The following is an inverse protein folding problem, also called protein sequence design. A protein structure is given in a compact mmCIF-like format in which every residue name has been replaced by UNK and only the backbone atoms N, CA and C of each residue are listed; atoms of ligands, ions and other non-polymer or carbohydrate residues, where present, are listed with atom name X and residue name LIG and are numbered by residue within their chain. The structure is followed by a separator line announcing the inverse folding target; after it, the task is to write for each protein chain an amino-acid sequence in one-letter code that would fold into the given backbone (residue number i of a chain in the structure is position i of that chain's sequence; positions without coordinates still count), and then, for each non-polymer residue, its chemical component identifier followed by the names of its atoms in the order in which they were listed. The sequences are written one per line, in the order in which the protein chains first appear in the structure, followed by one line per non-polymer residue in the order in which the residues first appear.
data_IF_377679533907
#
_entry.id   IF_377679533907
#
_cell.length_a   1.000
_cell.length_b   1.000
_cell.length_c   1.000
_cell.angle_alpha   90.00
_cell.angle_beta   90.00
_cell.angle_gamma   90.00
#
_symmetry.space_group_name_H-M   'P 1'
#
loop_
_entity.id
_entity.type
_entity.pdbx_description
1 polymer ?
#
# COMPACT_ATOMS: atom_id res chain seq x y z
N UNK A 1 24.36 -16.19 20.26
CA UNK A 1 23.20 -15.88 20.72
C UNK A 1 22.88 -14.77 19.29
N UNK A 2 21.96 -14.97 18.18
CA UNK A 2 21.83 -13.93 17.14
C UNK A 2 21.62 -12.67 17.95
N UNK A 3 22.34 -11.36 17.55
CA UNK A 3 21.97 -10.10 18.19
C UNK A 3 20.52 -9.52 18.05
N UNK A 4 19.95 -9.18 19.12
CA UNK A 4 19.05 -8.65 19.22
C UNK A 4 19.28 -7.30 18.91
N UNK A 5 19.01 -6.90 17.51
CA UNK A 5 19.19 -5.42 17.22
C UNK A 5 18.34 -4.73 17.76
N UNK A 6 18.91 -3.54 18.31
CA UNK A 6 18.21 -2.03 18.75
C UNK A 6 16.57 -2.07 18.39
N UNK A 7 15.91 -2.29 19.18
CA UNK A 7 14.37 -2.03 18.95
C UNK A 7 13.90 -0.31 18.68
N UNK A 8 15.00 0.57 19.64
CA UNK A 8 15.08 2.14 19.64
C UNK A 8 15.54 2.14 17.87
N UNK A 9 16.53 1.42 17.43
CA UNK A 9 17.21 2.15 16.23
C UNK A 9 16.10 1.71 15.02
N UNK A 10 15.19 0.62 15.28
CA UNK A 10 14.28 -0.10 13.96
C UNK A 10 13.18 1.33 14.35
N UNK A 11 12.46 1.18 15.66
CA UNK A 11 11.56 2.51 15.94
C UNK A 11 11.58 3.93 14.97
N UNK A 12 13.38 4.09 15.15
CA UNK A 12 13.54 5.44 14.38
C UNK A 12 13.62 5.00 12.98
N UNK A 13 13.94 3.98 12.60
CA UNK A 13 13.57 4.00 10.96
C UNK A 13 11.78 4.53 10.10
N UNK A 14 10.96 3.57 11.49
CA UNK A 14 9.86 3.63 11.36
C UNK A 14 9.33 4.90 11.33
N UNK A 15 9.66 5.78 12.13
CA UNK A 15 9.20 7.50 12.33
C UNK A 15 8.87 8.30 11.03
N UNK A 16 9.27 8.06 9.93
CA UNK A 16 9.08 8.67 8.83
C UNK A 16 7.83 7.95 8.52
N UNK A 17 7.71 6.86 8.45
CA UNK A 17 6.50 6.02 8.48
C UNK A 17 5.06 6.49 9.09
N UNK A 18 5.47 6.37 10.51
CA UNK A 18 4.45 7.18 11.51
C UNK A 18 3.89 8.74 10.76
N UNK A 19 4.83 9.61 10.47
CA UNK A 19 4.55 11.17 10.35
C UNK A 19 3.67 11.01 9.00
N UNK A 20 4.09 10.21 7.74
CA UNK A 20 3.37 9.90 6.54
C UNK A 20 2.00 9.27 7.02
N UNK A 21 2.08 8.56 7.57
CA UNK A 21 0.18 7.99 7.92
C UNK A 21 -0.16 8.81 8.92
N UNK A 22 -0.15 9.66 9.34
CA UNK A 22 -0.63 10.74 10.37
C UNK A 22 -0.82 12.12 9.06
N UNK A 23 -0.28 12.45 8.38
CA UNK A 23 -0.24 13.28 7.31
C UNK A 23 -0.60 12.96 6.16
N UNK A 24 -1.04 12.04 5.86
CA UNK A 24 -1.52 11.73 4.88
C UNK A 24 -3.16 12.34 4.42
N UNK A 25 -3.22 12.00 2.99
CA UNK A 25 -4.18 12.63 2.86
C UNK A 25 -5.25 11.71 1.98
N UNK A 26 -5.48 10.13 2.89
CA UNK A 26 -6.70 9.41 2.74
C UNK A 26 -7.54 9.01 1.90
N UNK A 27 -7.51 8.92 0.76
CA UNK A 27 -8.43 9.02 -0.23
C UNK A 27 -9.57 10.31 -0.69
N UNK A 28 -8.49 11.06 -0.36
CA UNK A 28 -9.27 12.77 -0.68
C UNK A 28 -9.14 12.39 -2.34
N UNK A 29 -8.83 12.09 -2.75
CA UNK A 29 -7.67 12.39 -4.14
C UNK A 29 -8.72 11.01 -5.19
N UNK A 30 -9.65 10.01 -4.77
CA UNK A 30 -10.04 9.47 -5.70
C UNK A 30 -11.07 9.51 -6.37
N UNK A 31 -11.37 9.27 -7.70
CA UNK A 31 -11.82 9.68 -8.44
C UNK A 31 -11.97 10.92 -9.31
N UNK A 32 -10.72 11.81 -9.13
CA UNK A 32 -10.51 12.59 -9.59
C UNK A 32 -8.89 12.37 -10.92
N UNK A 33 -8.58 12.81 -11.93
CA UNK A 33 -7.79 12.71 -12.55
C UNK A 33 -6.57 12.33 -11.88
N UNK A 34 -5.44 11.65 -12.68
CA UNK A 34 -4.13 11.60 -11.82
C UNK A 34 -3.22 12.66 -12.50
N UNK A 35 -3.00 13.43 -11.41
CA UNK A 35 -1.29 14.06 -11.64
C UNK A 35 -0.07 13.66 -12.24
N UNK A 36 0.50 14.28 -12.64
CA UNK A 36 1.88 14.15 -13.16
C UNK A 36 2.72 13.23 -12.25
N UNK A 37 2.50 13.07 -10.97
CA UNK A 37 3.57 12.75 -9.93
C UNK A 37 2.65 11.48 -9.44
N UNK A 38 1.86 11.38 -9.91
CA UNK A 38 0.58 10.08 -9.42
C UNK A 38 0.72 9.36 -10.55
N UNK A 39 1.14 9.83 -11.61
CA UNK A 39 1.02 8.79 -12.76
C UNK A 39 2.70 8.14 -12.62
N UNK A 40 3.39 8.93 -12.19
CA UNK A 40 4.66 8.47 -12.13
C UNK A 40 5.09 7.54 -10.60
N UNK A 41 4.52 7.43 -9.76
CA UNK A 41 4.19 7.09 -8.90
C UNK A 41 3.84 5.25 -9.31
N UNK A 42 2.53 5.81 -9.91
CA UNK A 42 1.97 4.19 -10.25
C UNK A 42 2.90 3.14 -11.46
N UNK A 43 3.45 3.90 -12.37
CA UNK A 43 4.46 3.52 -13.39
C UNK A 43 5.50 3.20 -12.43
N UNK A 44 6.18 3.35 -11.30
CA UNK A 44 7.13 3.18 -10.43
C UNK A 44 7.05 2.07 -10.15
N UNK A 45 6.10 2.23 -9.34
CA UNK A 45 5.24 0.73 -9.04
C UNK A 45 4.94 -0.38 -9.75
N UNK A 46 4.43 -0.44 -11.02
CA UNK A 46 4.30 -1.57 -11.61
C UNK A 46 5.21 -1.97 -12.54
N UNK A 47 6.15 -0.99 -12.53
CA UNK A 47 8.13 -1.28 -13.61
C UNK A 47 8.43 -1.93 -12.23
N UNK A 48 8.75 -1.73 -11.58
CA UNK A 48 9.61 -2.21 -10.23
C UNK A 48 8.79 -3.54 -9.68
N UNK A 49 7.69 -3.72 -9.70
CA UNK A 49 7.44 -5.27 -9.45
C UNK A 49 7.33 -6.00 -10.96
N UNK A 50 7.90 -5.66 -11.41
CA UNK A 50 8.15 -6.58 -12.65
C UNK A 50 7.13 -6.43 -14.13
N UNK A 51 6.21 -5.45 -13.95
CA UNK A 51 5.49 -5.45 -15.63
C UNK A 51 5.42 -4.33 -15.93
N UNK A 52 7.11 -3.87 -16.41
CA UNK A 52 7.17 -2.41 -17.02
C UNK A 52 6.44 -1.99 -18.28
N UNK A 53 6.12 -3.37 -19.21
CA UNK A 53 5.36 -3.16 -20.20
C UNK A 53 3.37 -2.85 -19.70
N UNK A 54 3.07 -2.83 -19.16
CA UNK A 54 1.78 -2.71 -18.18
C UNK A 54 1.35 -1.19 -18.40
N UNK A 55 0.07 -1.13 -18.84
CA UNK A 55 -0.28 0.83 -18.66
C UNK A 55 -0.77 0.66 -17.50
N UNK A 56 -1.24 2.22 -17.23
CA UNK A 56 -1.59 2.72 -15.17
C UNK A 56 -2.77 3.67 -16.21
N UNK A 57 -3.81 3.21 -15.24
CA UNK A 57 -4.99 4.00 -15.69
C UNK A 57 -5.94 4.31 -14.45
N UNK A 58 -6.73 5.89 -14.34
CA UNK A 58 -7.35 6.27 -13.45
C UNK A 58 -8.74 5.40 -13.48
N UNK A 59 -9.28 4.89 -12.30
CA UNK A 59 -10.48 5.02 -11.89
C UNK A 59 -11.44 6.37 -11.67
N UNK A 60 -12.53 6.09 -12.61
CA UNK A 60 -13.30 8.07 -11.94
C UNK A 60 -14.03 7.84 -11.13
N UNK A 61 -14.54 6.23 -10.67
CA UNK A 61 -16.00 6.09 -9.05
C UNK A 61 -15.64 5.02 -8.87
N UNK A 62 -16.46 4.41 -7.55
CA UNK A 62 -16.46 3.57 -7.03
C UNK A 62 -17.32 2.36 -7.34
N UNK A 63 -18.34 2.66 -8.10
CA UNK A 63 -18.80 1.46 -9.13
C UNK A 63 -17.52 0.81 -10.31
N UNK A 64 -17.12 1.28 -10.80
CA UNK A 64 -15.50 0.68 -11.33
C UNK A 64 -14.86 -0.06 -10.48
N UNK A 65 -14.81 1.03 -9.64
CA UNK A 65 -13.83 0.16 -8.54
C UNK A 65 -13.47 -1.14 -7.75
N UNK A 66 -15.52 -0.80 -7.41
CA UNK A 66 -15.87 -2.37 -7.02
C UNK A 66 -15.86 -3.67 -8.05
N UNK A 67 -16.12 -2.88 -9.44
CA UNK A 67 -15.83 -3.52 -10.65
C UNK A 67 -14.67 -4.11 -11.03
N UNK A 68 -13.47 -3.49 -11.30
CA UNK A 68 -11.79 -4.45 -10.74
C UNK A 68 -11.17 -4.81 -9.89
N UNK A 69 -11.88 -4.02 -8.63
CA UNK A 69 -11.48 -5.09 -7.40
C UNK A 69 -12.02 -6.82 -6.98
N UNK A 70 -13.50 -6.60 -7.75
CA UNK A 70 -13.84 -8.03 -7.75
C UNK A 70 -13.70 -8.62 -8.75
N UNK A 71 -12.84 -8.16 -9.77
CA UNK A 71 -12.40 -9.12 -11.23
C UNK A 71 -12.06 -10.41 -11.04
N UNK A 72 -12.68 -11.53 -11.75
CA UNK A 72 -11.94 -12.87 -11.24
C UNK A 72 -10.89 -12.67 -12.10
N UNK A 73 -10.63 -12.21 -13.20
CA UNK A 73 -9.67 -12.48 -14.35
C UNK A 73 -8.37 -11.33 -13.83
N UNK A 74 -8.25 -10.91 -12.50
CA UNK A 74 -7.11 -10.04 -11.86
C UNK A 74 -5.51 -11.27 -12.34
N UNK A 75 -4.64 -10.16 -12.16
CA UNK A 75 -3.08 -11.01 -13.16
C UNK A 75 -2.54 -11.48 -11.55
N UNK A 76 -2.66 -12.29 -11.90
CA UNK A 76 -1.83 -14.13 -10.75
C UNK A 76 -0.56 -14.01 -10.86
N UNK A 77 -0.09 -13.37 -11.89
CA UNK A 77 1.52 -13.48 -11.78
C UNK A 77 1.67 -11.68 -11.00
N UNK A 78 0.77 -10.87 -10.83
CA UNK A 78 1.37 -9.61 -10.05
C UNK A 78 1.24 -9.75 -8.91
N UNK A 79 -0.06 -10.13 -8.74
CA UNK A 79 -0.20 -10.70 -7.43
C UNK A 79 1.25 -11.32 -6.34
N UNK A 80 1.23 -12.75 -7.36
CA UNK A 80 2.66 -13.39 -6.92
C UNK A 80 3.64 -12.55 -6.43
N UNK A 81 3.98 -11.57 -7.59
CA UNK A 81 5.18 -10.95 -7.46
C UNK A 81 5.28 -10.04 -6.27
N UNK A 82 4.01 -9.69 -5.81
CA UNK A 82 3.69 -8.63 -4.45
C UNK A 82 3.92 -9.84 -3.54
N UNK A 83 3.21 -10.82 -3.64
CA UNK A 83 3.47 -11.92 -2.37
C UNK A 83 5.05 -12.18 -2.36
N UNK A 84 5.75 -12.83 -3.52
CA UNK A 84 7.10 -13.09 -3.21
C UNK A 84 7.97 -11.86 -2.74
N UNK A 85 7.75 -11.05 -2.99
CA UNK A 85 8.79 -9.35 -2.20
C UNK A 85 8.51 -9.34 -0.51
N UNK A 86 7.29 -9.40 -0.52
CA UNK A 86 6.41 -9.35 0.91
C UNK A 86 7.06 -10.32 1.57
N UNK A 87 7.35 -11.50 1.34
CA UNK A 87 7.98 -12.59 2.22
C UNK A 87 9.68 -12.48 2.25
N UNK A 88 10.26 -12.21 0.81
CA UNK A 88 11.09 -11.96 1.19
C UNK A 88 11.79 -10.55 2.28
N UNK A 89 11.10 -9.41 1.90
CA UNK A 89 11.33 -8.87 2.87
C UNK A 89 11.27 -9.47 4.56
N UNK A 90 10.14 -10.13 4.90
CA UNK A 90 9.75 -10.44 6.38
C UNK A 90 11.05 -11.05 6.28
N UNK A 91 11.48 -12.30 5.82
CA UNK A 91 12.12 -13.29 6.17
C UNK A 91 13.77 -12.73 6.23
N UNK A 92 13.97 -11.83 5.49
CA UNK A 92 15.05 -10.88 5.65
C UNK A 92 15.29 -10.35 6.96
N UNK A 93 14.27 -9.43 7.36
CA UNK A 93 13.84 -8.69 8.50
C UNK A 93 14.29 -9.27 9.62
N UNK A 94 13.41 -10.60 9.19
CA UNK A 94 13.22 -11.42 10.74
C UNK A 94 14.72 -12.60 11.03
N UNK A 95 15.78 -12.17 9.90
CA UNK A 95 17.03 -13.00 10.52
C UNK A 95 17.83 -11.95 11.47
N UNK A 96 17.14 -10.33 11.04
CA UNK A 96 18.20 -9.63 11.00
C UNK A 96 17.63 -8.74 12.05
N UNK A 97 16.31 -8.87 12.60
CA UNK A 97 15.63 -8.08 13.70
C UNK A 97 15.49 -9.11 14.78
N UNK A 98 15.03 -10.05 14.55
CA UNK A 98 14.28 -11.16 15.56
C UNK A 98 12.80 -11.08 15.04
N UNK A 99 12.11 -12.57 14.41
CA UNK A 99 11.22 -12.80 14.15
C UNK A 99 9.71 -11.71 15.58
N UNK A 100 9.90 -12.00 16.84
CA UNK A 100 8.98 -11.53 17.68
C UNK A 100 9.42 -9.89 17.91
N UNK A 101 10.34 -9.55 17.84
CA UNK A 101 10.27 -8.25 17.67
C UNK A 101 9.76 -7.74 16.45
N UNK A 102 10.00 -8.07 15.10
CA UNK A 102 9.56 -7.65 13.88
C UNK A 102 7.94 -7.40 13.98
N UNK A 103 7.53 -8.77 14.58
CA UNK A 103 5.63 -8.96 14.52
C UNK A 103 5.60 -7.46 15.81
N UNK A 104 6.12 -7.38 16.54
CA UNK A 104 5.51 -6.06 17.68
C UNK A 104 5.70 -5.29 16.89
N UNK A 105 6.73 -4.43 15.67
CA UNK A 105 6.72 -3.62 14.92
C UNK A 105 5.54 -2.99 13.79
N UNK A 106 5.46 -4.49 13.52
CA UNK A 106 4.51 -4.56 12.74
C UNK A 106 3.30 -4.36 12.65
N UNK A 107 2.95 -4.85 14.35
CA UNK A 107 1.66 -4.69 15.26
C UNK A 107 1.45 -3.37 15.15
N UNK A 108 2.21 -2.54 15.26
CA UNK A 108 2.20 -1.39 15.61
C UNK A 108 1.71 -0.55 14.67
N UNK A 109 2.61 -0.60 13.71
CA UNK A 109 2.00 -0.03 11.79
C UNK A 109 0.53 -0.58 12.08
N UNK A 110 0.59 -1.76 12.28
CA UNK A 110 -1.14 -1.75 11.53
C UNK A 110 -2.11 -1.50 12.14
N UNK A 111 -1.83 -1.09 13.26
CA UNK A 111 -2.80 -0.75 14.88
C UNK A 111 -2.91 0.63 14.21
N UNK A 112 -2.04 1.48 14.03
CA UNK A 112 -1.93 3.26 13.86
C UNK A 112 -2.06 3.57 12.17
N UNK A 113 -2.07 2.46 11.43
CA UNK A 113 -2.49 2.79 10.29
C UNK A 113 -4.24 2.86 9.66
N UNK A 114 -4.74 1.54 10.92
CA UNK A 114 -6.01 0.82 11.10
C UNK A 114 -6.90 2.40 11.44
N UNK A 115 -6.34 3.02 12.81
CA UNK A 115 -6.81 4.30 13.25
C UNK A 115 -6.86 5.24 12.08
N UNK A 116 -6.25 5.40 11.28
CA UNK A 116 -6.57 6.72 10.35
C UNK A 116 -7.25 5.64 9.12
N UNK A 117 -7.15 5.12 8.39
CA UNK A 117 -7.98 4.55 6.91
C UNK A 117 -8.69 4.04 6.79
N UNK A 118 -9.71 3.21 8.19
CA UNK A 118 -10.94 3.35 8.27
C UNK A 118 -11.87 4.54 8.13
N UNK A 119 -11.99 5.35 8.93
CA UNK A 119 -12.47 6.41 8.86
C UNK A 119 -13.15 7.58 7.91
N UNK A 120 -11.86 7.49 6.76
CA UNK A 120 -11.08 8.71 5.97
C UNK A 120 -11.89 7.31 4.69
N UNK A 121 -11.78 5.75 4.79
CA UNK A 121 -11.97 5.60 3.23
C UNK A 121 -14.14 5.43 3.65
N UNK A 122 -14.16 5.07 4.99
CA UNK A 122 -16.03 5.46 4.96
C UNK A 122 -16.54 7.15 4.56
N UNK A 123 -15.71 7.72 5.10
CA UNK A 123 -15.99 9.19 4.36
C UNK A 123 -15.95 9.52 2.96
N UNK A 124 -15.10 8.65 2.24
CA UNK A 124 -14.65 9.21 0.84
C UNK A 124 -16.21 8.29 -0.03
N UNK A 125 -16.43 6.95 0.97
CA UNK A 125 -17.07 6.40 -0.28
C UNK A 125 -18.53 7.03 -0.15
N UNK A 126 -18.81 7.81 1.16
CA UNK A 126 -19.92 8.79 1.36
C UNK A 126 -20.30 9.70 0.85
N UNK A 127 -18.97 10.53 0.67
CA UNK A 127 -18.91 11.84 -0.22
C UNK A 127 -19.46 11.58 -1.58
N UNK A 128 -19.30 10.49 -2.07
CA UNK A 128 -19.88 9.90 -3.16
C UNK A 128 -20.75 9.45 -3.54
N UNK A 129 -22.15 9.17 -2.14
CA UNK A 129 -23.35 8.36 -2.29
C UNK A 129 -22.84 6.80 -2.50
N UNK A 130 -21.81 6.13 -2.41
CA UNK A 130 -21.81 5.18 -1.83
C UNK A 130 -22.05 4.66 -0.58
N UNK A 131 -23.08 3.54 -0.37
CA UNK A 131 -23.14 3.35 0.98
C UNK A 131 -22.64 1.84 0.95
N UNK A 132 -21.84 1.20 0.35
CA UNK A 132 -21.05 0.17 0.05
C UNK A 132 -20.01 -0.24 1.43
N UNK A 133 -20.38 -0.05 2.31
CA UNK A 133 -19.14 -0.35 3.47
C UNK A 133 -18.23 -1.60 3.23
N UNK A 134 -18.65 -2.79 2.76
CA UNK A 134 -17.52 -3.80 2.65
C UNK A 134 -16.44 -2.81 1.76
N UNK A 135 -16.81 -2.29 0.41
CA UNK A 135 -16.20 -1.30 -0.70
C UNK A 135 -15.12 -0.97 0.04
N UNK A 136 -15.78 -0.03 1.16
CA UNK A 136 -14.94 1.05 2.05
C UNK A 136 -13.76 0.38 2.85
N UNK A 137 -14.54 -0.69 3.40
CA UNK A 137 -13.19 -1.69 4.47
C UNK A 137 -12.08 -2.20 3.32
N UNK A 138 -12.66 -3.00 1.71
CA UNK A 138 -11.64 -3.59 1.28
C UNK A 138 -10.58 -2.22 1.01
N UNK A 139 -11.02 -1.17 0.74
CA UNK A 139 -10.17 0.00 0.47
C UNK A 139 -9.01 0.57 1.52
N UNK A 140 -9.52 0.55 2.84
CA UNK A 140 -9.08 0.98 4.10
C UNK A 140 -7.78 -0.41 4.60
N UNK A 141 -8.38 -1.55 4.37
CA UNK A 141 -7.71 -2.83 4.67
C UNK A 141 -6.63 -3.02 3.48
N UNK A 142 -6.59 -2.40 2.04
CA UNK A 142 -5.80 -2.15 1.22
C UNK A 142 -4.76 -1.38 2.05
N UNK A 143 -4.73 0.07 2.49
CA UNK A 143 -3.89 0.94 2.58
C UNK A 143 -3.49 0.25 3.96
N UNK A 144 -3.72 -0.23 4.72
CA UNK A 144 -3.15 -1.05 5.81
C UNK A 144 -2.31 -1.95 5.15
N UNK A 145 -2.42 -2.85 4.40
CA UNK A 145 -1.35 -3.90 3.66
C UNK A 145 -0.25 -2.83 3.07
N UNK A 146 -0.90 -1.72 2.40
CA UNK A 146 0.71 -0.82 1.52
C UNK A 146 1.41 -0.36 3.33
N UNK A 147 0.59 0.23 4.36
CA UNK A 147 1.63 0.38 5.24
C UNK A 147 2.73 -0.42 5.89
N UNK A 148 2.02 -2.09 6.09
CA UNK A 148 2.87 -3.43 6.58
C UNK A 148 3.81 -2.89 5.48
N UNK A 149 4.13 -2.93 3.90
CA UNK A 149 4.44 -3.79 3.39
C UNK A 149 5.30 -2.58 3.07
N UNK A 150 5.10 -1.28 3.31
CA UNK A 150 6.72 -0.21 3.26
C UNK A 150 7.30 -0.49 4.54
N UNK A 151 6.76 -0.29 5.67
CA UNK A 151 7.48 -1.06 6.85
C UNK A 151 8.66 -2.30 7.11
N UNK A 152 8.24 -3.22 6.03
CA UNK A 152 9.16 -3.83 5.65
C UNK A 152 10.15 -3.66 4.79
N UNK A 153 9.65 -2.55 4.08
CA UNK A 153 11.01 -2.04 3.02
C UNK A 153 11.47 -1.17 3.63
N UNK A 154 11.06 -0.40 4.47
CA UNK A 154 11.86 0.84 5.06
C UNK A 154 12.53 -0.19 6.11
N UNK A 155 12.57 -1.23 6.82
CA UNK A 155 13.30 -1.85 8.17
C UNK A 155 14.27 -3.01 7.47
N UNK A 156 14.20 -3.22 6.10
CA UNK A 156 15.51 -3.49 5.06
C UNK A 156 16.31 -2.22 3.95
N UNK A 157 15.86 -1.32 4.79
CA UNK A 157 16.49 0.24 3.58
C UNK A 157 16.52 -0.43 2.43
N UNK A 158 15.27 -0.79 1.87
CA UNK A 158 15.39 -1.24 0.69
C UNK A 158 15.20 0.42 -0.45
N UNK A 159 14.89 1.77 0.10
CA UNK A 159 15.06 2.69 -0.52
C UNK A 159 13.74 3.03 -1.23
N UNK A 160 13.70 4.56 -1.49
CA UNK A 160 12.58 5.37 -2.03
C UNK A 160 12.23 4.38 -3.56
N UNK A 161 12.89 3.83 -4.31
CA UNK A 161 12.66 2.99 -5.19
C UNK A 161 11.96 2.33 -5.66
N UNK A 162 11.52 1.39 -3.75
CA UNK A 162 10.98 0.17 -3.61
C UNK A 162 9.69 0.20 -4.21
N UNK A 163 8.96 -0.93 -4.68
CA UNK A 163 7.45 -0.81 -5.43
C UNK A 163 6.57 -0.70 -3.80
N UNK A 164 6.86 -1.15 -2.25
CA UNK A 164 5.84 -0.90 -1.38
C UNK A 164 6.36 0.63 -1.40
N UNK A 165 7.07 1.21 -1.17
CA UNK A 165 7.54 2.92 -1.19
C UNK A 165 6.70 3.61 -2.44
N UNK A 166 6.72 2.61 -3.39
CA UNK A 166 5.57 3.82 -4.71
C UNK A 166 4.13 3.73 -4.52
N UNK A 167 3.86 2.31 -4.14
CA UNK A 167 2.56 2.04 -3.58
C UNK A 167 2.10 2.63 -2.36
N UNK A 168 2.74 3.19 -1.37
CA UNK A 168 2.39 3.85 -0.53
C UNK A 168 2.15 5.21 -0.57
N UNK A 169 3.08 5.61 -1.48
CA UNK A 169 2.87 7.12 -1.78
C UNK A 169 1.93 7.44 -2.56
N UNK A 170 1.20 6.65 -3.67
CA UNK A 170 0.17 6.90 -4.05
C UNK A 170 -1.09 6.84 -2.83
N UNK A 171 -1.45 5.92 -1.64
CA UNK A 171 -1.86 5.97 -1.30
C UNK A 171 -2.00 7.10 -0.15
N UNK A 172 -1.07 7.32 0.39
CA UNK A 172 -0.85 8.55 1.27
C UNK A 172 -1.49 10.31 0.42
N UNK A 173 -1.04 10.04 -0.81
CA UNK A 173 -1.57 10.95 -1.64
C UNK A 173 -3.00 10.96 -2.21
N UNK A 174 -3.37 9.92 -1.40
CA UNK A 174 -5.34 10.38 -1.35
C UNK A 174 -5.85 9.03 -2.59
N UNK A 175 -4.97 8.41 -3.07
CA UNK A 175 -5.39 7.41 -4.33
C UNK A 175 -5.65 6.13 -3.96
N UNK A 176 -6.15 5.31 -4.09
CA UNK A 176 -6.60 3.89 -3.90
C UNK A 176 -5.83 2.74 -4.92
N UNK A 177 -4.48 2.25 -5.35
CA UNK A 177 -4.01 1.19 -6.00
C UNK A 177 -5.34 0.04 -5.90
N UNK A 178 -5.80 -0.45 -6.91
CA UNK A 178 -6.82 -1.46 -7.07
C UNK A 178 -6.27 -2.71 -7.40
N UNK A 179 -6.09 -2.87 -8.72
CA UNK A 179 -5.67 -4.25 -8.89
C UNK A 179 -5.09 -4.27 -10.53
N UNK A 180 -4.89 -5.11 -10.78
CA UNK A 180 -3.81 -5.21 -12.55
C UNK A 180 -4.89 -6.34 -12.95
N UNK A 181 -5.88 -5.80 -14.24
CA UNK A 181 -6.23 -7.04 -15.09
C UNK A 181 -5.92 -6.33 -16.30
N UNK A 182 -6.07 -7.41 -17.69
CA UNK A 182 -5.57 -6.71 -19.02
C UNK A 182 -4.29 -6.31 -19.49
N UNK A 183 -3.29 -6.52 -18.79
CA UNK A 183 -2.08 -5.47 -19.13
C UNK A 183 -2.38 -3.93 -18.48
N UNK A 184 -2.92 -4.09 -17.32
CA UNK A 184 -3.43 -2.27 -16.55
C UNK A 184 -3.41 -2.94 -15.14
N UNK A 185 -2.51 -1.89 -14.53
CA UNK A 185 -2.66 -1.38 -13.64
C UNK A 185 -3.54 -0.18 -13.54
N UNK A 186 -4.58 -0.26 -12.59
CA UNK A 186 -5.74 0.12 -12.28
C UNK A 186 -5.65 1.30 -10.76
N UNK A 187 -5.35 2.58 -10.84
CA UNK A 187 -5.29 3.30 -9.73
C UNK A 187 -6.90 4.60 -9.48
N UNK A 188 -7.49 4.68 -8.07
CA UNK A 188 -8.73 5.13 -8.17
C UNK A 188 -8.22 6.63 -7.74
#
# INVERSE_FOLDING_TARGET
MPAVLDLAAQQKKLQRLYDDINEASWFTAVGEPMVETEQHDAEQYIKTIGFASYSVKAVANWSEARRITMDPEWDQFWWKAEEKQRKELFEKASKTIGEYALLMLLTEVNEMSAEHVHGHAALAAARMGVADQNLSRVAAGSASQACFQAALAMLNDAGEGHPFMARLRLFTAGRWPLSVSNATFYVF
#
